data_IF_751790032326
#
_entry.id   IF_751790032326
#
_cell.length_a   1.000
_cell.length_b   1.000
_cell.length_c   1.000
_cell.angle_alpha   90.00
_cell.angle_beta   90.00
_cell.angle_gamma   90.00
#
_symmetry.space_group_name_H-M   'P 1'
#
loop_
_entity.id
_entity.type
_entity.pdbx_description
1 polymer ?
#
# COMPACT_ATOMS: atom_id res chain seq x y z
N UNK A 1 -9.05 18.40 28.02
CA UNK A 1 -7.98 17.80 27.12
C UNK A 1 -7.97 16.77 26.94
N UNK A 2 -7.52 15.43 27.73
CA UNK A 2 -7.33 13.98 27.27
C UNK A 2 -8.49 13.27 26.29
N UNK A 3 -9.77 13.73 26.54
CA UNK A 3 -11.11 13.49 25.21
C UNK A 3 -10.72 14.35 24.18
N UNK A 4 -9.84 15.48 23.60
CA UNK A 4 -9.26 15.75 22.37
C UNK A 4 -8.43 15.25 21.68
N UNK A 5 -7.21 14.94 23.03
CA UNK A 5 -6.27 13.93 22.15
C UNK A 5 -6.36 12.54 21.63
N UNK A 6 -7.18 12.04 22.53
CA UNK A 6 -8.16 10.08 22.00
C UNK A 6 -8.78 10.54 20.90
N UNK A 7 -9.61 11.90 20.63
CA UNK A 7 -10.07 12.30 18.91
C UNK A 7 -9.12 12.20 18.33
N UNK A 8 -8.03 12.85 18.40
CA UNK A 8 -7.30 13.05 17.68
C UNK A 8 -6.70 11.93 17.12
N UNK A 9 -5.78 11.04 17.80
CA UNK A 9 -5.14 9.89 17.80
C UNK A 9 -6.27 9.27 16.78
N UNK A 10 -7.33 8.96 17.59
CA UNK A 10 -8.43 8.10 16.74
C UNK A 10 -8.72 8.07 15.17
N UNK A 11 -8.69 9.55 14.95
CA UNK A 11 -9.05 9.96 13.79
C UNK A 11 -7.56 10.37 12.82
N UNK A 12 -6.22 9.75 13.37
CA UNK A 12 -5.31 9.90 12.74
C UNK A 12 -5.03 8.20 12.31
N UNK A 13 -5.52 7.29 13.25
CA UNK A 13 -5.56 5.61 13.37
C UNK A 13 -6.44 5.45 12.39
N UNK A 14 -7.68 5.57 11.85
CA UNK A 14 -8.52 5.96 10.93
C UNK A 14 -8.33 6.17 9.61
N UNK A 15 -7.31 7.97 9.60
CA UNK A 15 -6.66 7.90 8.37
C UNK A 15 -5.32 6.76 8.15
N UNK A 16 -4.64 6.51 8.67
CA UNK A 16 -3.54 5.84 8.37
C UNK A 16 -4.25 4.19 8.22
N UNK A 17 -5.07 3.66 8.55
CA UNK A 17 -5.80 2.61 7.88
C UNK A 17 -6.18 2.51 6.43
N UNK A 18 -6.78 4.09 5.93
CA UNK A 18 -7.62 4.24 4.86
C UNK A 18 -5.87 4.39 3.84
N UNK A 19 -4.58 5.34 4.39
CA UNK A 19 -3.68 5.87 4.02
C UNK A 19 -2.32 5.03 3.51
N UNK A 20 -2.50 3.35 4.08
CA UNK A 20 -1.63 2.20 3.13
C UNK A 20 -1.33 1.99 1.99
N UNK A 21 -2.63 2.44 1.37
CA UNK A 21 -3.12 2.71 -0.22
C UNK A 21 -2.35 4.38 -0.60
N UNK A 22 -1.94 5.51 0.94
CA UNK A 22 -2.22 6.91 0.26
C UNK A 22 -0.93 7.27 0.07
N UNK A 23 0.03 7.93 -0.49
CA UNK A 23 0.62 8.48 -0.31
C UNK A 23 1.26 10.00 -0.83
N UNK A 24 0.68 10.56 0.16
CA UNK A 24 0.90 12.27 0.32
C UNK A 24 1.73 12.58 1.26
N UNK A 25 2.99 12.97 0.89
CA UNK A 25 4.29 12.50 1.75
C UNK A 25 3.83 13.90 2.78
N UNK A 26 3.35 14.56 1.76
CA UNK A 26 3.72 16.55 2.71
C UNK A 26 2.70 16.14 3.91
N UNK A 27 1.35 15.73 3.89
CA UNK A 27 0.76 15.36 4.58
C UNK A 27 0.70 14.72 5.90
N UNK A 28 1.49 13.47 5.65
CA UNK A 28 2.28 12.34 6.29
C UNK A 28 3.03 13.15 6.83
N UNK A 29 4.23 13.98 6.43
CA UNK A 29 5.60 14.56 7.19
C UNK A 29 4.86 15.48 8.44
N UNK A 30 3.86 16.19 8.14
CA UNK A 30 3.11 17.44 8.96
C UNK A 30 2.61 16.71 10.09
N UNK A 31 1.87 15.30 9.92
CA UNK A 31 1.14 13.92 10.69
C UNK A 31 2.56 14.03 11.98
N UNK A 32 3.18 13.60 10.99
CA UNK A 32 4.49 12.43 11.54
C UNK A 32 4.96 14.01 13.08
N UNK A 33 5.43 15.01 12.61
CA UNK A 33 6.00 15.93 13.54
C UNK A 33 4.65 16.28 14.58
N UNK A 34 4.02 16.47 14.60
CA UNK A 34 2.32 16.55 15.31
C UNK A 34 2.48 15.59 16.29
N UNK A 35 2.44 14.20 15.51
CA UNK A 35 2.51 12.75 16.85
C UNK A 35 3.79 13.00 17.53
N UNK A 36 5.34 13.46 17.29
CA UNK A 36 6.36 13.23 18.21
C UNK A 36 6.19 14.85 19.50
N UNK A 37 5.42 15.37 18.58
CA UNK A 37 5.39 16.70 19.92
C UNK A 37 4.19 16.37 20.46
N UNK A 38 3.51 15.23 20.72
CA UNK A 38 2.42 14.42 21.22
C UNK A 38 3.34 13.92 21.98
N UNK A 39 4.06 13.25 21.64
CA UNK A 39 4.80 11.61 22.26
C UNK A 39 5.71 12.78 23.39
N UNK A 40 6.17 14.14 23.19
CA UNK A 40 7.35 14.70 24.07
C UNK A 40 6.47 15.22 25.44
N UNK A 41 4.92 15.64 25.17
CA UNK A 41 3.60 16.06 25.93
C UNK A 41 3.72 15.07 26.64
N UNK A 42 3.18 13.98 26.36
CA UNK A 42 3.24 12.57 27.37
C UNK A 42 3.96 12.20 27.95
N UNK A 43 5.39 12.21 27.94
CA UNK A 43 6.54 11.76 28.42
C UNK A 43 6.51 12.57 29.80
N UNK A 44 6.68 14.12 29.82
CA UNK A 44 6.13 15.04 30.93
C UNK A 44 4.98 14.73 31.46
N UNK A 45 3.88 14.12 31.20
CA UNK A 45 2.77 14.05 31.80
C UNK A 45 2.83 12.49 32.61
N UNK A 46 3.95 11.60 32.12
CA UNK A 46 3.95 10.24 32.36
C UNK A 46 3.04 9.13 32.13
N UNK A 47 1.94 9.32 30.88
CA UNK A 47 0.77 9.14 30.28
C UNK A 47 1.60 7.91 29.05
N UNK A 48 1.35 7.00 30.23
CA UNK A 48 1.57 5.20 29.41
C UNK A 48 0.59 4.94 28.13
N UNK A 49 -0.64 5.09 28.48
CA UNK A 49 -1.79 4.75 27.47
C UNK A 49 -1.31 5.66 26.22
N UNK A 50 -0.81 6.66 26.17
CA UNK A 50 -0.72 7.81 25.50
C UNK A 50 0.39 7.95 24.64
N UNK A 51 1.29 7.16 25.32
CA UNK A 51 3.04 7.30 24.64
C UNK A 51 2.51 5.55 24.02
N UNK A 52 1.69 4.88 24.21
CA UNK A 52 1.51 3.39 24.01
C UNK A 52 0.44 3.83 22.27
N UNK A 53 -0.03 4.34 22.06
CA UNK A 53 -1.31 4.97 21.22
C UNK A 53 -0.08 5.46 20.20
N UNK A 54 0.50 6.65 20.93
CA UNK A 54 1.37 7.80 20.13
C UNK A 54 2.85 7.19 18.88
N UNK A 55 3.30 6.34 19.72
CA UNK A 55 4.11 5.60 19.32
C UNK A 55 3.68 4.75 17.92
N UNK A 56 2.73 3.85 18.26
CA UNK A 56 2.57 2.70 17.11
C UNK A 56 1.58 3.52 16.53
N UNK A 57 1.53 4.62 16.13
CA UNK A 57 0.89 5.80 15.26
C UNK A 57 1.61 6.19 14.72
N UNK A 58 3.03 6.45 15.38
CA UNK A 58 4.12 7.34 14.62
C UNK A 58 4.89 5.78 13.81
N UNK A 59 5.12 4.47 14.53
CA UNK A 59 5.34 3.41 13.45
C UNK A 59 4.73 3.09 12.21
N UNK A 60 3.27 3.28 11.76
CA UNK A 60 2.24 3.19 11.16
C UNK A 60 2.50 4.36 10.01
N UNK A 61 3.02 5.07 10.62
CA UNK A 61 3.03 6.42 9.68
C UNK A 61 4.40 6.14 9.32
N UNK A 62 5.67 5.85 9.56
CA UNK A 62 7.30 5.51 8.84
C UNK A 62 6.28 4.27 8.33
N UNK A 63 5.79 3.36 8.79
CA UNK A 63 5.51 2.26 7.55
C UNK A 63 5.20 2.70 5.84
N UNK A 64 4.25 3.74 6.19
CA UNK A 64 3.64 4.25 4.74
C UNK A 64 4.34 4.73 4.24
N UNK A 65 5.31 5.49 4.86
CA UNK A 65 6.63 6.22 3.99
C UNK A 65 7.19 5.45 3.48
N UNK A 66 7.46 3.95 4.27
CA UNK A 66 8.53 2.86 3.53
C UNK A 66 9.82 2.84 4.28
N UNK A 67 9.89 3.56 5.63
CA UNK A 67 11.11 3.41 6.51
C UNK A 67 10.84 1.95 7.45
N UNK A 68 11.29 1.46 6.75
CA UNK A 68 10.74 -0.07 7.80
C UNK A 68 11.72 -0.09 8.81
N UNK A 69 12.74 0.14 8.91
CA UNK A 69 13.15 0.57 10.39
C UNK A 69 13.05 1.36 11.64
N UNK A 70 12.52 2.48 11.08
CA UNK A 70 11.70 3.35 12.02
C UNK A 70 10.73 2.80 12.52
N UNK A 71 9.64 1.92 11.85
CA UNK A 71 8.94 1.74 12.23
C UNK A 71 8.68 0.56 13.07
N UNK A 72 10.02 -0.74 12.66
CA UNK A 72 10.65 -1.80 13.94
C UNK A 72 10.66 -0.94 14.96
N UNK A 73 11.10 0.06 15.19
CA UNK A 73 11.76 0.83 16.46
C UNK A 73 11.04 1.37 16.82
N UNK A 74 9.60 1.98 16.44
CA UNK A 74 8.89 2.22 17.35
C UNK A 74 7.62 1.79 17.93
N UNK A 75 7.66 0.49 16.97
CA UNK A 75 6.84 -0.38 18.04
C UNK A 75 7.53 -1.16 18.78
N UNK A 76 8.57 -1.20 18.82
CA UNK A 76 9.73 -2.25 20.00
C UNK A 76 9.05 -1.17 20.95
N UNK A 77 9.30 0.22 21.40
CA UNK A 77 9.09 1.36 22.10
C UNK A 77 7.83 1.10 22.38
N UNK A 78 6.61 0.74 21.83
CA UNK A 78 5.02 0.75 22.15
C UNK A 78 4.89 -0.43 23.00
N UNK A 79 5.99 -1.50 22.64
CA UNK A 79 5.86 -2.78 23.15
C UNK A 79 6.08 -2.76 24.58
N UNK A 80 6.82 -1.67 25.08
CA UNK A 80 7.55 -1.69 26.20
C UNK A 80 6.27 -1.04 27.56
N UNK A 81 5.12 -0.22 26.71
CA UNK A 81 4.40 0.23 27.50
C UNK A 81 2.78 -0.48 26.91
N UNK A 82 2.68 -1.96 26.24
CA UNK A 82 1.36 -2.36 26.70
C UNK A 82 1.88 -3.18 27.47
N UNK A 83 2.46 -3.69 28.72
CA UNK A 83 2.31 -4.18 29.85
C UNK A 83 2.30 -3.30 31.05
N UNK A 84 2.19 -1.91 30.81
CA UNK A 84 2.40 -0.68 31.94
C UNK A 84 0.88 -0.26 31.81
N UNK A 85 -0.06 -0.56 30.23
CA UNK A 85 -1.02 0.13 30.40
C UNK A 85 -1.83 -1.42 29.91
N UNK A 86 -3.01 -1.45 30.53
CA UNK A 86 -4.27 -2.52 29.91
C UNK A 86 -4.66 -1.86 29.77
N UNK A 87 -4.86 -1.35 28.01
CA UNK A 87 -6.37 -0.35 27.43
C UNK A 87 -7.22 -1.16 26.92
N UNK A 88 -8.41 -0.71 27.80
CA UNK A 88 -9.87 -0.88 27.96
C UNK A 88 -10.13 -0.88 26.31
N UNK A 89 -9.28 -0.41 25.50
CA UNK A 89 -9.75 -0.29 23.97
C UNK A 89 -9.39 -1.45 23.19
N UNK A 90 -10.11 -2.64 23.33
CA UNK A 90 -9.90 -3.56 22.36
C UNK A 90 -9.69 -3.67 21.49
N UNK A 91 -10.46 -2.68 20.45
CA UNK A 91 -10.24 -2.20 19.02
C UNK A 91 -8.60 -1.94 18.32
N UNK A 92 -8.38 -1.37 19.76
CA UNK A 92 -6.64 -0.37 19.42
C UNK A 92 -5.73 -1.54 19.46
N UNK A 93 -6.01 -2.88 20.38
CA UNK A 93 -5.13 -3.97 21.03
C UNK A 93 -5.62 -4.69 19.86
N UNK A 94 -6.69 -4.94 18.53
CA UNK A 94 -6.67 -5.82 17.96
C UNK A 94 -5.38 -5.46 16.93
N UNK A 95 -5.67 -4.11 16.37
CA UNK A 95 -4.94 -3.14 15.73
C UNK A 95 -3.20 -3.39 15.73
N UNK A 96 -3.48 -2.90 17.40
CA UNK A 96 -1.78 -3.26 17.77
C UNK A 96 -1.18 -4.77 17.54
N UNK A 97 -1.78 -5.67 17.78
CA UNK A 97 -1.60 -7.22 17.64
C UNK A 97 -1.33 -8.09 16.40
N UNK A 98 -2.58 -7.27 15.77
CA UNK A 98 -2.02 -7.80 14.38
C UNK A 98 -0.81 -7.24 13.61
N UNK A 99 -0.54 -5.44 13.44
CA UNK A 99 0.45 -5.22 13.01
C UNK A 99 1.84 -6.03 13.91
N UNK A 100 1.96 -6.33 14.76
CA UNK A 100 3.43 -6.86 15.72
C UNK A 100 3.15 -8.28 14.66
N UNK A 101 1.99 -8.88 14.39
CA UNK A 101 2.43 -10.63 14.34
C UNK A 101 2.50 -10.53 12.41
N UNK A 102 2.36 -9.31 11.81
CA UNK A 102 2.37 -8.73 10.52
C UNK A 102 3.83 -8.62 10.33
N UNK A 103 4.64 -7.84 10.96
CA UNK A 103 5.81 -7.56 11.01
C UNK A 103 6.84 -8.57 11.28
N UNK A 104 6.41 -9.68 12.38
CA UNK A 104 7.23 -10.83 12.75
C UNK A 104 7.35 -11.80 12.00
N UNK A 105 6.17 -11.89 11.13
CA UNK A 105 6.39 -13.03 10.01
C UNK A 105 6.68 -12.25 8.85
N UNK A 106 7.16 -11.20 8.45
CA UNK A 106 8.67 -10.55 7.56
C UNK A 106 9.68 -10.48 7.54
N UNK A 107 9.69 -10.55 9.68
CA UNK A 107 11.09 -10.58 9.99
C UNK A 107 11.47 -12.15 10.15
N UNK A 108 10.32 -13.11 10.05
CA UNK A 108 10.62 -14.55 10.02
C UNK A 108 10.24 -15.22 11.30
N UNK A 109 10.30 -14.11 12.50
CA UNK A 109 10.01 -14.94 13.32
C UNK A 109 8.73 -15.08 13.91
N UNK A 110 8.50 -16.52 13.81
CA UNK A 110 7.19 -17.20 13.77
C UNK A 110 6.61 -17.46 14.75
N UNK A 111 7.29 -17.87 15.94
CA UNK A 111 6.72 -17.76 17.25
C UNK A 111 6.19 -16.52 17.87
N UNK A 112 6.74 -15.13 17.45
CA UNK A 112 6.47 -14.27 18.09
C UNK A 112 5.25 -14.20 17.13
N UNK A 113 4.97 -14.07 16.05
CA UNK A 113 3.71 -13.77 14.95
C UNK A 113 2.74 -15.05 15.55
N UNK A 114 3.16 -16.08 16.00
CA UNK A 114 1.64 -16.44 16.22
C UNK A 114 1.29 -16.61 17.75
N UNK A 115 2.17 -16.09 18.39
CA UNK A 115 1.77 -15.32 20.04
C UNK A 115 0.80 -14.12 19.40
N UNK A 116 1.10 -13.00 19.18
CA UNK A 116 -0.09 -12.13 18.52
C UNK A 116 -0.78 -12.30 17.87
N UNK A 117 -0.51 -13.28 17.09
CA UNK A 117 -1.97 -13.88 15.86
C UNK A 117 -3.16 -14.23 17.28
N UNK A 118 -2.52 -15.30 18.43
CA UNK A 118 -3.25 -15.85 19.00
C UNK A 118 -4.13 -14.96 20.10
N UNK A 119 -3.14 -13.46 20.45
CA UNK A 119 -3.69 -12.95 21.19
C UNK A 119 -4.94 -11.59 20.16
N UNK A 120 -4.64 -11.97 19.18
CA UNK A 120 -5.78 -10.66 17.85
C UNK A 120 -6.81 -11.58 17.90
N UNK A 121 -6.68 -13.13 17.88
CA UNK A 121 -7.88 -13.90 17.50
C UNK A 121 -9.22 -14.21 18.79
N UNK A 122 -8.27 -13.87 19.83
CA UNK A 122 -8.99 -14.05 20.83
C UNK A 122 -9.64 -12.33 21.24
N UNK A 123 -9.40 -11.37 21.07
CA UNK A 123 -9.92 -10.38 21.23
C UNK A 123 -10.88 -10.22 20.44
N UNK A 124 -10.62 -10.80 18.91
CA UNK A 124 -11.98 -10.63 17.94
C UNK A 124 -12.63 -11.59 18.30
N UNK A 125 -12.53 -12.73 18.57
CA UNK A 125 -13.70 -13.65 18.78
C UNK A 125 -14.88 -13.23 20.23
N UNK A 126 -14.35 -12.73 21.19
CA UNK A 126 -14.53 -11.79 22.13
C UNK A 126 -16.03 -11.46 21.83
N UNK A 127 -15.14 -10.19 21.11
CA UNK A 127 -15.82 -8.54 20.35
C UNK A 127 -16.32 -8.74 19.41
N UNK A 128 -16.24 -9.68 18.86
CA UNK A 128 -17.07 -9.80 17.02
C UNK A 128 -16.54 -8.97 15.87
N UNK A 129 -15.44 -8.40 16.42
CA UNK A 129 -14.44 -7.52 15.48
C UNK A 129 -14.33 -7.96 14.06
N UNK A 130 -14.89 -8.61 13.49
CA UNK A 130 -15.51 -9.19 12.18
C UNK A 130 -14.82 -8.28 10.70
N UNK A 131 -14.81 -6.83 11.44
CA UNK A 131 -14.24 -6.06 10.04
C UNK A 131 -12.58 -6.04 10.43
N UNK A 132 -12.16 -6.21 11.35
CA UNK A 132 -10.67 -6.37 12.06
C UNK A 132 -9.86 -7.69 11.78
N UNK A 133 -10.51 -8.79 11.43
CA UNK A 133 -10.52 -9.69 11.62
C UNK A 133 -10.51 -10.29 9.91
N UNK A 134 -11.16 -9.60 8.83
CA UNK A 134 -11.54 -9.73 7.94
C UNK A 134 -10.13 -9.18 7.11
N UNK A 135 -9.91 -7.42 7.57
CA UNK A 135 -8.55 -6.54 7.07
C UNK A 135 -7.42 -7.40 7.45
N UNK A 136 -6.87 -8.04 8.46
CA UNK A 136 -5.47 -8.73 9.01
C UNK A 136 -5.72 -10.02 8.21
N UNK A 137 -6.55 -11.04 8.10
CA UNK A 137 -6.58 -11.85 7.69
C UNK A 137 -6.30 -11.60 5.66
N UNK A 138 -6.51 -10.96 5.06
CA UNK A 138 -6.41 -10.52 3.76
C UNK A 138 -4.85 -9.93 4.00
N UNK A 139 -4.37 -9.18 4.43
CA UNK A 139 -3.02 -9.14 4.75
C UNK A 139 -1.94 -10.18 5.01
N UNK A 140 -2.68 -11.19 5.90
CA UNK A 140 -1.55 -12.32 6.40
C UNK A 140 -1.89 -13.45 5.20
N UNK A 141 -2.80 -13.17 4.27
CA UNK A 141 -3.09 -14.38 3.51
C UNK A 141 -2.08 -13.46 2.25
N UNK A 142 -1.58 -12.64 1.76
CA UNK A 142 -0.33 -11.17 0.86
C UNK A 142 0.41 -12.54 1.66
N UNK A 143 0.99 -12.42 2.71
CA UNK A 143 1.87 -12.46 3.33
C UNK A 143 2.63 -13.74 2.60
N UNK A 144 1.21 -14.76 2.97
CA UNK A 144 1.24 -16.04 2.99
C UNK A 144 1.96 -16.46 1.25
N UNK A 145 1.28 -15.39 0.44
CA UNK A 145 1.05 -15.90 -0.99
C UNK A 145 2.80 -15.08 -1.47
N UNK A 146 3.14 -14.18 -0.61
CA UNK A 146 4.52 -13.47 -1.45
C UNK A 146 5.41 -14.61 -1.22
N UNK A 147 5.38 -15.57 -0.03
CA UNK A 147 6.22 -16.68 0.54
C UNK A 147 6.26 -17.87 -0.14
N UNK A 148 5.63 -17.81 -1.61
CA UNK A 148 5.55 -18.78 -2.36
C UNK A 148 4.66 -20.51 -1.63
N UNK A 149 3.95 -19.90 -0.74
CA UNK A 149 3.14 -21.00 -0.46
C UNK A 149 1.98 -21.65 -1.28
N UNK A 150 1.71 -22.62 -1.65
CA UNK A 150 0.64 -23.36 -2.64
C UNK A 150 -0.50 -22.75 -2.93
N UNK A 151 -0.66 -22.33 -3.87
CA UNK A 151 -1.33 -21.65 -4.68
C UNK A 151 -3.56 -22.22 -3.92
N UNK A 152 -3.60 -23.62 -3.77
CA UNK A 152 -4.32 -23.98 -3.69
C UNK A 152 -4.94 -23.80 -2.10
N UNK A 153 -3.57 -23.63 -0.91
CA UNK A 153 -4.29 -23.38 0.09
C UNK A 153 -4.46 -21.78 0.21
N UNK A 154 -3.72 -20.58 -0.30
CA UNK A 154 -4.02 -19.47 -0.38
C UNK A 154 -5.64 -19.39 -1.45
N UNK A 155 -5.88 -20.27 -1.78
CA UNK A 155 -7.35 -19.82 -2.62
C UNK A 155 -8.40 -20.21 -1.78
N UNK A 156 -8.37 -21.13 -1.25
CA UNK A 156 -9.62 -21.71 -0.04
C UNK A 156 -9.67 -20.28 0.91
N UNK A 157 -8.07 -19.97 1.72
CA UNK A 157 -8.49 -19.46 2.29
C UNK A 157 -9.19 -17.84 2.11
N UNK A 158 -8.90 -17.32 1.34
CA UNK A 158 -9.56 -16.21 0.28
C UNK A 158 -11.24 -16.84 -0.32
N UNK A 159 -11.77 -17.78 -0.68
CA UNK A 159 -12.76 -18.48 -0.67
C UNK A 159 -13.87 -18.26 1.10
N UNK A 160 -13.17 -18.65 2.00
CA UNK A 160 -13.41 -18.96 3.21
C UNK A 160 -13.80 -17.17 4.04
N UNK A 161 -12.63 -16.43 4.01
CA UNK A 161 -12.40 -15.02 3.94
C UNK A 161 -13.78 -14.08 3.24
N UNK A 162 -14.21 -14.91 1.59
CA UNK A 162 -14.93 -13.95 0.85
C UNK A 162 -16.59 -14.32 1.32
N UNK A 163 -16.59 -16.04 1.72
CA UNK A 163 -18.39 -15.40 2.88
C UNK A 163 -18.26 -14.46 3.52
N UNK A 164 -17.45 -14.17 4.63
CA UNK A 164 -17.47 -13.28 5.64
C UNK A 164 -17.66 -11.85 5.31
N UNK A 165 -16.74 -11.32 4.01
CA UNK A 165 -16.67 -10.22 3.46
C UNK A 165 -18.69 -9.70 2.24
N UNK A 166 -19.11 -10.85 2.53
CA UNK A 166 -20.43 -10.82 1.79
C UNK A 166 -21.51 -10.35 2.89
N UNK A 167 -21.41 -10.59 4.28
CA UNK A 167 -22.48 -10.16 5.38
C UNK A 167 -21.95 -8.54 5.78
N UNK A 168 -20.81 -8.16 5.25
CA UNK A 168 -20.43 -6.62 5.77
C UNK A 168 -20.68 -5.63 5.31
N UNK A 169 -21.32 -5.01 5.64
CA UNK A 169 -21.86 -3.22 4.69
C UNK A 169 -21.18 -2.31 5.05
N UNK A 170 -19.41 -2.48 5.59
CA UNK A 170 -18.53 -2.04 5.71
C UNK A 170 -18.00 -1.79 4.06
N UNK A 171 -18.12 -0.44 3.59
CA UNK A 171 -17.57 0.01 2.24
C UNK A 171 -15.99 0.01 2.67
N UNK A 172 -15.72 0.16 3.47
CA UNK A 172 -13.97 0.69 3.47
C UNK A 172 -13.25 -0.82 3.28
N UNK A 173 -14.11 -1.46 4.48
CA UNK A 173 -13.29 -2.73 4.55
C UNK A 173 -13.20 -3.68 3.16
N UNK A 174 -14.42 -3.57 2.23
CA UNK A 174 -14.69 -4.03 0.82
C UNK A 174 -13.76 -3.49 -0.07
N UNK A 175 -13.38 -2.09 0.13
CA UNK A 175 -12.52 -1.57 -0.63
C UNK A 175 -11.20 -2.46 -0.38
N UNK A 176 -10.38 -2.20 1.00
CA UNK A 176 -9.30 -2.96 1.11
C UNK A 176 -9.32 -4.33 0.61
N UNK A 177 -10.14 -4.69 1.43
CA UNK A 177 -10.37 -6.52 0.96
C UNK A 177 -9.96 -7.14 -0.55
N UNK A 178 -11.07 -6.31 -1.09
CA UNK A 178 -11.06 -6.05 -3.16
C UNK A 178 -9.37 -6.12 -3.46
N UNK A 179 -8.87 -5.36 -2.68
CA UNK A 179 -7.37 -4.42 -3.40
C UNK A 179 -6.55 -5.56 -3.37
N UNK A 180 -6.92 -6.15 -1.97
CA UNK A 180 -5.65 -6.82 -1.05
C UNK A 180 -6.00 -7.90 -2.13
N UNK A 181 -6.55 -8.82 -2.45
CA UNK A 181 -7.07 -10.33 -3.20
C UNK A 181 -6.82 -9.54 -4.96
N UNK A 182 -7.17 -8.85 -5.10
CA UNK A 182 -6.99 -8.33 -6.57
C UNK A 182 -5.29 -8.58 -6.59
N UNK A 183 -4.34 -7.81 -5.62
CA UNK A 183 -2.75 -8.08 -5.57
C UNK A 183 -2.90 -9.54 -5.69
N UNK A 184 -2.93 -9.89 -4.90
CA UNK A 184 -2.65 -11.70 -4.99
C UNK A 184 -2.74 -11.91 -6.63
N UNK A 185 -4.11 -11.88 -6.46
CA UNK A 185 -4.11 -12.67 -8.00
C UNK A 185 -3.01 -12.39 -8.80
N UNK A 186 -3.09 -11.05 -9.08
CA UNK A 186 -2.22 -10.75 -10.04
C UNK A 186 -0.59 -10.73 -9.17
N UNK A 187 0.03 -10.85 -8.61
CA UNK A 187 1.51 -11.43 -8.32
C UNK A 187 1.78 -12.35 -8.20
N UNK A 188 0.94 -12.99 -7.60
CA UNK A 188 1.59 -14.62 -7.11
C UNK A 188 0.82 -15.84 -7.82
N UNK A 189 -0.32 -15.53 -8.07
CA UNK A 189 -1.36 -16.44 -8.75
C UNK A 189 -1.74 -16.72 -10.39
N UNK A 190 -1.03 -15.48 -10.95
CA UNK A 190 -0.71 -15.42 -12.55
C UNK A 190 -2.50 -15.16 -13.31
N UNK A 191 -3.23 -14.81 -12.16
CA UNK A 191 -4.60 -14.56 -12.72
C UNK A 191 -4.84 -13.18 -12.95
N UNK A 192 -4.64 -12.30 -14.16
CA UNK A 192 -4.95 -11.31 -14.18
C UNK A 192 -6.64 -10.67 -14.39
N UNK A 193 -7.40 -12.20 -15.08
CA UNK A 193 -8.85 -11.67 -15.24
C UNK A 193 -9.54 -11.77 -14.01
N UNK A 194 -9.24 -12.66 -12.79
CA UNK A 194 -9.88 -12.15 -11.56
C UNK A 194 -9.40 -10.86 -10.68
N UNK A 195 -8.19 -11.11 -11.09
CA UNK A 195 -7.50 -10.11 -10.31
C UNK A 195 -7.84 -8.72 -10.54
N UNK A 196 -8.37 -8.37 -12.23
CA UNK A 196 -9.16 -7.25 -12.88
C UNK A 196 -10.59 -7.24 -12.06
N UNK A 197 -11.42 -8.31 -11.85
CA UNK A 197 -12.53 -8.48 -11.32
C UNK A 197 -12.66 -7.52 -9.95
N UNK A 198 -11.24 -8.10 -8.87
CA UNK A 198 -11.23 -7.71 -7.91
C UNK A 198 -10.86 -6.43 -7.66
N UNK A 199 -10.05 -5.20 -8.49
CA UNK A 199 -9.83 -4.39 -8.85
C UNK A 199 -10.68 -3.35 -9.03
N UNK A 200 -11.54 -3.83 -10.20
CA UNK A 200 -12.84 -3.48 -10.27
C UNK A 200 -14.25 -3.47 -9.13
N UNK A 201 -14.07 -3.81 -8.44
CA UNK A 201 -14.59 -3.82 -7.44
C UNK A 201 -14.61 -2.87 -6.31
N UNK A 202 -12.95 -2.89 -5.69
CA UNK A 202 -12.36 -2.26 -5.19
C UNK A 202 -12.46 -0.80 -5.52
N UNK A 203 -12.27 -0.20 -6.98
CA UNK A 203 -12.64 0.98 -7.23
C UNK A 203 -14.11 1.73 -7.05
N UNK A 204 -14.95 0.24 -7.86
CA UNK A 204 -15.94 0.42 -7.05
C UNK A 204 -16.71 0.96 -5.73
N UNK A 205 -16.13 0.73 -4.80
CA UNK A 205 -15.97 0.69 -3.50
C UNK A 205 -15.31 2.15 -2.90
N UNK A 206 -14.26 2.43 -3.42
CA UNK A 206 -13.56 3.63 -3.82
C UNK A 206 -13.80 5.19 -3.90
N UNK A 207 -15.00 4.80 -4.97
CA UNK A 207 -15.56 6.08 -5.87
C UNK A 207 -16.81 6.16 -4.67
N UNK A 208 -17.84 5.33 -4.22
CA UNK A 208 -18.34 5.27 -3.35
C UNK A 208 -18.14 6.38 -1.96
N UNK A 209 -17.07 5.75 -1.65
CA UNK A 209 -16.60 6.75 -0.12
C UNK A 209 -15.38 8.01 -0.53
N UNK A 210 -15.62 8.25 -1.94
CA UNK A 210 -14.96 9.89 -2.87
C UNK A 210 -13.55 9.80 -2.67
N UNK A 211 -12.73 7.86 -2.18
CA UNK A 211 -11.48 7.78 -2.11
C UNK A 211 -10.77 8.20 -3.54
N UNK A 212 -10.12 9.08 -4.44
CA UNK A 212 -9.84 8.76 -5.29
C UNK A 212 -8.68 8.66 -5.73
N UNK A 213 -8.12 8.52 -4.52
CA UNK A 213 -6.29 8.17 -3.97
C UNK A 213 -6.57 6.52 -4.40
N UNK A 214 -7.26 5.74 -3.97
CA UNK A 214 -7.56 4.31 -4.00
C UNK A 214 -8.31 3.89 -5.48
N UNK A 215 -8.78 4.99 -5.54
CA UNK A 215 -9.71 4.87 -7.41
C UNK A 215 -8.61 4.82 -8.11
N UNK A 216 -7.87 6.27 -8.20
CA UNK A 216 -6.66 6.03 -9.03
C UNK A 216 -5.34 5.28 -9.03
N UNK A 217 -5.28 4.30 -7.98
CA UNK A 217 -4.72 3.05 -7.90
C UNK A 217 -5.16 1.81 -8.48
N UNK A 218 -6.46 1.72 -8.10
CA UNK A 218 -7.05 0.32 -8.85
C UNK A 218 -6.79 0.34 -10.80
N UNK A 219 -7.35 1.93 -11.30
CA UNK A 219 -7.13 2.26 -12.49
C UNK A 219 -5.64 1.75 -12.86
N UNK A 220 -4.65 1.99 -12.25
CA UNK A 220 -3.43 1.75 -12.65
C UNK A 220 -3.36 0.03 -12.43
N UNK A 221 -3.95 -1.00 -11.81
CA UNK A 221 -3.97 -2.20 -11.63
C UNK A 221 -4.77 -2.50 -12.80
N UNK A 222 -5.72 -2.10 -13.09
CA UNK A 222 -6.93 -2.72 -13.99
C UNK A 222 -5.97 -2.50 -15.71
N UNK A 223 -5.52 -1.27 -15.68
CA UNK A 223 -4.38 -0.96 -16.85
C UNK A 223 -3.39 -2.28 -17.02
N UNK A 224 -2.64 -2.34 -15.95
CA UNK A 224 -1.73 -3.33 -15.91
C UNK A 224 -2.35 -5.03 -16.24
N UNK A 225 -3.54 -4.84 -15.60
CA UNK A 225 -3.87 -6.44 -16.14
C UNK A 225 -4.44 -6.42 -17.62
N UNK A 226 -5.14 -5.36 -18.26
CA UNK A 226 -5.17 -4.94 -19.41
C UNK A 226 -4.18 -5.49 -20.92
N UNK A 227 -2.82 -4.88 -19.87
CA UNK A 227 -1.14 -5.38 -20.79
C UNK A 227 -1.04 -6.28 -20.93
N UNK A 228 -1.56 -7.36 -19.81
CA UNK A 228 -1.64 -9.05 -19.56
C UNK A 228 -1.94 -9.45 -20.80
N UNK A 229 -3.18 -8.71 -20.86
CA UNK A 229 -4.22 -9.22 -21.73
C UNK A 229 -4.21 -9.17 -23.34
N UNK A 230 -2.48 -8.29 -23.86
CA UNK A 230 -2.27 -7.19 -25.04
C UNK A 230 -3.07 -6.40 -25.49
N UNK A 231 -4.62 -5.90 -24.61
CA UNK A 231 -5.51 -4.68 -24.72
C UNK A 231 -5.11 -3.17 -24.17
N UNK A 232 -4.19 -3.32 -25.21
CA UNK A 232 -3.25 -1.99 -25.53
C UNK A 232 -3.79 -0.80 -24.97
N UNK A 233 -5.07 -0.50 -26.21
CA UNK A 233 -6.36 0.47 -26.21
C UNK A 233 -6.70 0.67 -24.97
N UNK A 234 -7.35 -0.29 -24.35
CA UNK A 234 -8.01 -0.08 -22.99
C UNK A 234 -6.89 -0.12 -21.77
N UNK A 235 -5.78 -0.49 -21.41
CA UNK A 235 -4.71 -0.16 -21.00
C UNK A 235 -4.26 1.56 -21.19
N UNK A 236 -3.97 2.11 -22.00
CA UNK A 236 -3.85 3.40 -22.23
C UNK A 236 -5.12 4.29 -21.78
N UNK A 237 -6.17 4.16 -22.04
CA UNK A 237 -7.45 4.53 -21.49
C UNK A 237 -7.51 4.55 -19.61
N UNK A 238 -7.21 3.38 -19.18
CA UNK A 238 -6.87 3.69 -17.79
C UNK A 238 -5.87 4.42 -16.94
N UNK A 239 -4.74 4.20 -17.79
CA UNK A 239 -3.93 5.24 -17.63
C UNK A 239 -4.02 6.49 -17.94
N UNK A 240 -4.18 7.14 -19.02
CA UNK A 240 -4.74 8.76 -19.03
C UNK A 240 -5.65 9.06 -18.35
N UNK A 241 -6.71 8.07 -17.80
CA UNK A 241 -7.73 8.41 -16.88
C UNK A 241 -7.23 8.87 -15.54
N UNK A 242 -6.11 8.75 -14.97
CA UNK A 242 -5.20 8.71 -13.76
C UNK A 242 -4.57 10.25 -14.19
N UNK A 243 -3.88 10.43 -15.32
CA UNK A 243 -3.18 11.11 -15.67
C UNK A 243 -4.05 12.81 -16.18
N UNK A 244 -4.96 12.64 -16.38
CA UNK A 244 -5.79 13.73 -17.43
C UNK A 244 -7.59 14.17 -16.47
N UNK A 245 -7.89 12.80 -16.12
CA UNK A 245 -9.12 13.68 -15.09
C UNK A 245 -9.17 14.40 -14.35
N UNK A 246 -10.26 15.41 -14.08
CA UNK A 246 -10.12 15.83 -13.28
C UNK A 246 -10.61 15.67 -11.99
N UNK A 247 -10.87 14.27 -12.30
CA UNK A 247 -11.27 13.65 -10.69
C UNK A 247 -10.25 12.96 -10.13
N UNK A 248 -9.17 12.82 -10.60
CA UNK A 248 -7.89 12.85 -10.51
C UNK A 248 -7.11 13.93 -10.05
N UNK A 249 -7.02 15.27 -10.09
CA UNK A 249 -6.35 16.28 -9.86
C UNK A 249 -5.21 16.26 -8.83
N UNK A 250 -6.01 15.87 -7.87
CA UNK A 250 -5.45 16.09 -6.11
C UNK A 250 -5.02 14.40 -5.93
N UNK A 251 -4.52 13.57 -7.08
CA UNK A 251 -4.16 12.11 -6.45
C UNK A 251 -2.19 12.08 -6.36
N UNK A 252 -1.64 11.46 -6.01
CA UNK A 252 -0.47 11.19 -5.50
C UNK A 252 0.45 11.21 -6.47
N UNK A 253 1.72 12.23 -6.94
CA UNK A 253 2.15 12.35 -8.34
C UNK A 253 3.15 10.68 -8.47
N UNK A 254 3.68 10.12 -7.35
CA UNK A 254 3.84 8.69 -7.91
C UNK A 254 2.93 7.99 -8.40
N UNK A 255 1.52 8.43 -8.66
CA UNK A 255 0.38 7.64 -9.33
C UNK A 255 0.60 7.47 -11.00
N UNK A 256 0.54 9.33 -10.71
CA UNK A 256 0.60 10.01 -12.53
C UNK A 256 2.17 9.28 -12.76
N UNK A 257 3.14 9.59 -12.33
CA UNK A 257 4.10 8.62 -13.02
C UNK A 257 4.40 7.52 -13.34
N UNK A 258 3.86 6.29 -12.36
CA UNK A 258 3.52 5.27 -12.71
C UNK A 258 2.53 5.15 -13.95
N UNK A 259 1.48 5.35 -14.24
CA UNK A 259 0.74 5.67 -15.19
C UNK A 259 1.09 5.80 -16.43
N UNK A 260 2.41 7.12 -16.26
CA UNK A 260 2.68 7.53 -17.31
C UNK A 260 3.90 6.69 -17.66
N UNK A 261 4.98 6.06 -17.33
CA UNK A 261 5.96 5.04 -17.44
C UNK A 261 5.12 3.55 -17.91
N UNK A 262 4.31 3.10 -17.54
CA UNK A 262 3.28 2.22 -17.93
C UNK A 262 2.63 2.44 -19.51
N UNK A 263 2.25 3.60 -19.80
CA UNK A 263 1.97 4.60 -21.20
C UNK A 263 3.40 4.05 -22.06
N UNK A 264 4.18 4.59 -21.65
CA UNK A 264 5.74 4.58 -22.12
C UNK A 264 5.86 3.09 -22.74
N UNK A 265 5.62 2.21 -21.71
CA UNK A 265 6.07 0.22 -21.97
C UNK A 265 5.34 0.12 -22.85
N UNK A 266 4.03 0.37 -23.12
CA UNK A 266 2.91 0.07 -24.20
C UNK A 266 3.78 0.69 -25.19
N UNK A 267 3.58 2.15 -25.11
CA UNK A 267 4.67 2.54 -26.84
C UNK A 267 5.52 2.09 -27.18
N UNK A 268 6.79 2.02 -26.35
CA UNK A 268 7.72 1.04 -27.25
C UNK A 268 7.28 -0.25 -27.64
N UNK A 269 6.31 -1.52 -26.83
CA UNK A 269 5.66 -2.40 -27.18
C UNK A 269 4.99 -2.59 -28.56
N UNK A 270 4.78 -1.23 -28.82
CA UNK A 270 3.37 -1.10 -30.17
C UNK A 270 4.50 -0.51 -30.78
N UNK A 271 5.73 -0.21 -30.62
CA UNK A 271 7.03 0.51 -31.73
C UNK A 271 6.73 1.99 -32.08
N UNK A 272 6.13 2.37 -31.12
CA UNK A 272 5.10 3.67 -31.03
C UNK A 272 6.63 5.11 -30.75
N UNK A 273 7.95 4.65 -31.26
CA UNK A 273 9.00 5.55 -30.22
C UNK A 273 8.76 6.98 -30.51
N UNK A 274 8.47 7.63 -31.32
CA UNK A 274 8.54 9.04 -31.64
C UNK A 274 7.56 9.88 -30.30
N UNK A 275 6.65 8.70 -29.78
CA UNK A 275 5.64 9.32 -28.62
C UNK A 275 6.23 9.09 -26.99
N UNK A 276 6.72 7.62 -27.23
CA UNK A 276 7.57 6.89 -25.88
C UNK A 276 8.45 8.10 -25.79
N UNK A 277 9.13 8.71 -26.00
CA UNK A 277 10.50 9.47 -26.04
C UNK A 277 9.74 10.48 -25.23
N UNK A 278 8.87 11.29 -25.68
CA UNK A 278 8.08 12.44 -25.33
C UNK A 278 7.31 11.92 -23.93
N UNK A 279 6.77 11.10 -24.03
CA UNK A 279 6.24 10.16 -22.77
C UNK A 279 6.90 10.00 -22.09
N UNK A 280 8.02 9.49 -21.60
CA UNK A 280 9.71 9.42 -20.90
C UNK A 280 10.08 10.87 -20.42
N UNK A 281 10.03 11.39 -21.15
CA UNK A 281 9.98 12.84 -20.54
C UNK A 281 9.31 13.33 -19.98
N UNK A 282 7.76 13.55 -19.68
CA UNK A 282 6.85 13.89 -18.70
C UNK A 282 6.92 12.66 -17.71
N UNK A 283 7.40 11.40 -17.50
CA UNK A 283 7.63 10.47 -16.73
C UNK A 283 8.79 11.17 -15.98
N UNK A 284 9.50 11.51 -16.09
CA UNK A 284 10.77 12.22 -16.06
C UNK A 284 10.49 13.87 -14.74
N UNK A 285 9.79 14.17 -15.56
CA UNK A 285 8.96 15.62 -14.50
C UNK A 285 8.31 15.50 -13.63
N UNK A 286 7.26 13.99 -13.43
CA UNK A 286 6.59 13.27 -12.26
C UNK A 286 7.21 12.79 -11.33
N UNK A 287 8.58 12.24 -11.89
CA UNK A 287 9.85 11.78 -10.99
C UNK A 287 10.72 12.54 -10.29
N UNK A 288 10.69 13.55 -10.89
CA UNK A 288 11.16 14.91 -9.83
C UNK A 288 10.72 15.37 -8.99
N UNK A 289 9.45 15.53 -9.30
CA UNK A 289 8.13 16.04 -8.35
C UNK A 289 8.54 15.24 -7.02
N UNK A 290 8.36 13.66 -6.78
CA UNK A 290 9.05 13.16 -5.82
C UNK A 290 9.60 13.57 -4.73
N UNK A 291 9.46 13.44 -3.34
CA UNK A 291 9.84 14.17 -2.54
C UNK A 291 10.60 12.91 -1.83
N UNK A 292 10.07 11.76 -1.56
CA UNK A 292 10.16 10.72 -0.94
C UNK A 292 11.16 10.05 -1.45
N UNK A 293 12.20 9.96 -1.09
CA UNK A 293 13.59 9.44 -1.50
C UNK A 293 13.61 7.87 -1.89
N UNK A 294 13.20 7.43 -0.70
CA UNK A 294 13.25 5.98 -0.79
C UNK A 294 12.14 5.46 -2.13
N UNK A 295 11.22 6.09 -1.85
CA UNK A 295 10.14 5.68 -2.90
C UNK A 295 10.81 6.25 -4.70
N UNK A 296 11.44 7.40 -4.64
CA UNK A 296 11.96 8.08 -5.77
C UNK A 296 12.95 7.49 -6.20
N UNK A 297 13.83 6.45 -5.45
CA UNK A 297 15.09 5.11 -6.00
C UNK A 297 14.21 4.36 -6.63
N UNK A 298 13.12 3.98 -5.85
CA UNK A 298 12.44 2.74 -6.36
C UNK A 298 11.96 2.94 -7.63
N UNK A 299 10.77 3.68 -7.88
CA UNK A 299 10.66 4.49 -9.14
C UNK A 299 11.74 5.09 -10.36
N UNK A 300 12.59 5.27 -9.98
CA UNK A 300 13.92 5.47 -10.81
C UNK A 300 14.46 4.50 -11.71
N UNK A 301 14.57 2.86 -10.64
CA UNK A 301 14.72 1.96 -11.56
C UNK A 301 13.80 1.47 -12.59
N UNK A 302 12.33 1.68 -11.87
CA UNK A 302 11.35 1.15 -12.88
C UNK A 302 11.56 2.06 -14.36
N UNK A 303 11.91 3.40 -14.53
CA UNK A 303 12.13 4.23 -15.50
C UNK A 303 13.70 3.88 -16.39
N UNK A 304 14.84 4.00 -15.59
CA UNK A 304 15.73 3.27 -15.88
C UNK A 304 15.61 1.73 -16.92
N UNK A 305 14.52 0.98 -16.53
CA UNK A 305 14.34 -0.20 -16.85
C UNK A 305 13.60 0.33 -18.39
N UNK A 306 12.73 1.42 -18.35
CA UNK A 306 12.01 1.66 -19.82
C UNK A 306 13.03 2.42 -20.41
N UNK A 307 13.34 2.96 -20.03
CA UNK A 307 14.84 4.07 -20.80
C UNK A 307 15.80 2.84 -21.60
N UNK A 308 16.49 1.59 -20.78
CA UNK A 308 17.20 0.52 -21.56
C UNK A 308 15.80 -0.09 -22.79
N UNK A 309 14.82 -0.41 -22.33
CA UNK A 309 13.77 -0.85 -23.23
C UNK A 309 13.86 0.09 -24.52
N UNK A 310 13.79 1.38 -24.63
CA UNK A 310 13.63 2.20 -25.41
C UNK A 310 14.82 2.06 -26.27
N UNK A 311 15.91 2.22 -25.88
CA UNK A 311 17.76 2.24 -26.39
C UNK A 311 17.92 1.02 -27.02
N UNK A 312 16.85 0.39 -26.72
CA UNK A 312 17.65 -1.26 -27.11
C UNK A 312 16.21 -1.56 -28.46
N UNK A 313 15.36 -0.76 -28.69
CA UNK A 313 14.36 -1.29 -29.01
C UNK A 313 14.27 -0.34 -30.83
N UNK A 314 14.32 1.03 -30.24
CA UNK A 314 14.21 2.05 -31.26
C UNK A 314 15.18 1.96 -32.05
N UNK A 315 15.02 3.21 -33.62
CA UNK A 315 15.65 2.56 -34.76
C UNK A 315 17.02 3.70 -34.18
N UNK A 316 17.27 4.15 -32.96
CA UNK A 316 18.51 4.89 -32.60
C UNK A 316 19.40 3.47 -32.25
N UNK A 317 18.45 2.40 -31.76
CA UNK A 317 19.83 1.27 -31.34
C UNK A 317 20.76 1.66 -30.60
N UNK A 318 20.94 2.43 -29.81
CA UNK A 318 22.39 2.60 -28.53
C UNK A 318 22.14 1.78 -28.19
N UNK A 319 22.88 0.38 -28.36
CA UNK A 319 23.28 -0.83 -27.52
C UNK A 319 24.13 -0.10 -26.19
N UNK A 320 24.75 0.64 -26.40
CA UNK A 320 25.64 1.08 -25.23
C UNK A 320 24.70 1.99 -24.40
N UNK A 321 24.10 2.44 -25.21
CA UNK A 321 23.00 3.80 -23.70
C UNK A 321 22.20 2.23 -23.73
N UNK A 322 21.73 1.33 -23.82
CA UNK A 322 20.59 0.66 -23.38
C UNK A 322 21.46 -0.24 -22.08
N UNK A 323 22.48 -0.50 -22.29
CA UNK A 323 23.15 -1.22 -21.10
C UNK A 323 23.74 -0.15 -19.93
N UNK A 324 24.14 1.32 -20.19
CA UNK A 324 24.28 2.51 -19.33
C UNK A 324 23.29 2.25 -18.75
N UNK A 325 22.14 2.30 -19.21
CA UNK A 325 20.88 2.21 -18.04
C UNK A 325 20.22 0.91 -17.57
N UNK A 326 20.45 -0.04 -18.06
CA UNK A 326 20.64 -1.37 -17.33
C UNK A 326 21.66 -1.32 -15.68
N UNK A 327 22.83 -0.70 -16.29
CA UNK A 327 23.83 -0.81 -15.04
C UNK A 327 23.47 0.38 -14.14
N UNK A 328 22.76 1.46 -14.51
CA UNK A 328 21.92 2.35 -13.34
C UNK A 328 20.88 1.88 -12.69
N UNK A 329 20.24 1.00 -13.34
CA UNK A 329 19.03 0.69 -12.49
C UNK A 329 19.44 -1.14 -11.64
N UNK A 330 20.51 -1.30 -11.54
CA UNK A 330 21.74 -2.16 -10.89
C UNK A 330 22.07 -1.52 -9.73
N UNK A 331 22.55 -0.10 -9.73
CA UNK A 331 23.36 0.43 -8.94
C UNK A 331 22.30 1.48 -7.83
#
# INVERSE_FOLDING_TARGET
MEEIDDTILDSMFKLTLNERLLTNNDFIENKIDVVKNLIDCYKTEQNSLMLLKSNFLLALLYGIQGFSEKMKEYILISCKYIDKCLPKDYKFLARFYSQIAILSLKNEDVNKANLYMDKFNLICDENNFLIEEIIFKSQLIYIKASKCIESSVIIKEIETLYIKIKEINDFNCKKIYFFIIGKIYFLFLDDALIAKVNFLKARKYADLLKDMQVSSLCNIKIGECECSFENYECSMEYFNEVISNKKYRNVNIIQKYRASNNITKILIKTRNYPVAINNLAKSEVYLEKIKNHSLKEVEKFDLFISLAMYYAKSNERSFEQSICYLDRAKN
#
